data_IF_033015968036
#
_entry.id   IF_033015968036
#
_cell.length_a   1.000
_cell.length_b   1.000
_cell.length_c   1.000
_cell.angle_alpha   90.00
_cell.angle_beta   90.00
_cell.angle_gamma   90.00
#
_symmetry.space_group_name_H-M   'P 1'
#
loop_
_entity.id
_entity.type
_entity.pdbx_description
1 polymer ?
#
# COMPACT_ATOMS: atom_id res chain seq x y z
N UNK A 1 -4.39 7.96 31.59
CA UNK A 1 -5.29 9.10 31.39
C UNK A 1 -5.48 9.08 33.40
N UNK A 2 -5.80 8.17 33.61
CA UNK A 2 -6.23 8.61 35.30
C UNK A 2 -5.00 9.44 35.77
N UNK A 3 -4.20 8.80 35.43
CA UNK A 3 -2.54 9.79 36.18
C UNK A 3 -2.39 11.08 36.13
N UNK A 4 -2.63 11.03 35.02
CA UNK A 4 -2.38 12.58 33.89
C UNK A 4 -3.71 13.42 34.59
N UNK A 5 -4.75 13.21 34.95
CA UNK A 5 -5.67 13.83 35.70
C UNK A 5 -5.61 14.00 37.13
N UNK A 6 -4.87 12.61 37.54
CA UNK A 6 -4.76 13.27 39.14
C UNK A 6 -3.55 14.05 39.57
N UNK A 7 -2.40 14.01 38.33
CA UNK A 7 -1.13 15.10 38.17
C UNK A 7 -1.97 16.46 37.96
N UNK A 8 -3.18 16.58 37.47
CA UNK A 8 -3.38 18.18 36.69
C UNK A 8 -4.19 19.05 38.09
N UNK A 9 -5.34 18.03 39.02
CA UNK A 9 -5.70 18.10 40.08
C UNK A 9 -4.73 18.57 41.06
N UNK A 10 -3.50 17.91 41.49
CA UNK A 10 -2.61 18.24 42.72
C UNK A 10 -1.39 19.32 41.89
N UNK A 11 -1.31 19.76 40.28
CA UNK A 11 -0.55 21.11 40.14
C UNK A 11 -1.84 22.54 39.88
N UNK A 12 -2.96 22.02 40.20
CA UNK A 12 -3.78 23.49 40.48
C UNK A 12 -4.43 23.34 41.80
N UNK A 13 -4.37 22.54 43.00
CA UNK A 13 -3.98 22.94 44.02
C UNK A 13 -3.13 23.46 44.78
N UNK A 14 -1.45 23.58 43.95
CA UNK A 14 -0.36 23.93 44.24
C UNK A 14 -0.13 25.25 43.81
N UNK A 15 -0.96 25.90 42.54
CA UNK A 15 -0.98 26.85 41.74
C UNK A 15 -0.42 27.09 40.87
N UNK A 16 0.29 26.11 40.28
CA UNK A 16 1.30 25.45 39.25
C UNK A 16 0.81 25.74 37.88
N UNK A 17 0.59 26.85 37.49
CA UNK A 17 -0.04 27.75 36.20
C UNK A 17 0.45 26.63 34.99
N UNK A 18 1.76 26.77 35.07
CA UNK A 18 2.67 26.50 33.65
C UNK A 18 2.57 25.19 33.49
N UNK A 19 2.29 24.09 34.57
CA UNK A 19 2.33 22.47 35.11
C UNK A 19 0.91 22.48 34.50
N UNK A 20 -0.46 22.91 34.51
CA UNK A 20 -1.66 22.58 34.58
C UNK A 20 -1.94 23.29 32.85
N UNK A 21 -1.29 24.30 32.40
CA UNK A 21 -1.56 24.04 30.86
C UNK A 21 -0.66 23.39 30.13
N UNK A 22 0.56 22.64 30.37
CA UNK A 22 0.80 21.64 29.97
C UNK A 22 -0.16 20.20 29.99
N UNK A 23 -0.24 20.50 31.28
CA UNK A 23 -1.20 18.90 31.26
C UNK A 23 -2.54 19.08 30.55
N UNK A 24 -3.04 19.92 30.71
CA UNK A 24 -4.30 20.42 29.88
C UNK A 24 -4.06 20.11 28.14
N UNK A 25 -3.41 20.58 27.73
CA UNK A 25 -2.61 20.53 26.18
C UNK A 25 -2.13 18.69 26.13
N UNK A 26 -1.75 18.49 27.37
CA UNK A 26 -1.13 16.76 27.00
C UNK A 26 -2.29 15.82 26.45
N UNK A 27 -3.58 16.59 27.44
CA UNK A 27 -5.03 15.91 27.72
C UNK A 27 -5.85 15.82 26.13
N UNK A 28 -5.73 17.19 25.71
CA UNK A 28 -6.41 17.25 24.27
C UNK A 28 -5.53 17.19 22.89
N UNK A 29 -4.19 16.68 23.66
CA UNK A 29 -3.80 15.75 22.00
C UNK A 29 -3.79 14.52 22.17
N UNK A 30 -3.93 13.94 23.44
CA UNK A 30 -4.44 12.44 23.27
C UNK A 30 -5.67 12.44 22.90
N UNK A 31 -6.72 13.15 22.89
CA UNK A 31 -7.92 13.07 23.01
C UNK A 31 -8.28 13.57 21.13
N UNK A 32 -7.32 14.25 20.80
CA UNK A 32 -7.27 14.14 19.31
C UNK A 32 -6.60 13.28 18.38
N UNK A 33 -5.63 12.20 19.22
CA UNK A 33 -5.11 11.29 18.78
C UNK A 33 -5.82 10.09 18.58
N UNK A 34 -6.52 9.93 19.59
CA UNK A 34 -7.67 9.09 20.17
C UNK A 34 -8.99 8.83 18.44
N UNK A 35 -9.67 9.91 18.65
CA UNK A 35 -10.56 10.30 18.02
C UNK A 35 -10.41 10.21 16.53
N UNK A 36 -9.10 10.52 16.18
CA UNK A 36 -8.69 10.19 14.91
C UNK A 36 -8.64 8.74 14.90
N UNK A 37 -8.14 7.69 15.44
CA UNK A 37 -7.88 6.36 15.57
C UNK A 37 -9.70 5.88 15.17
N UNK A 38 -10.10 6.24 15.97
CA UNK A 38 -11.56 5.38 16.09
C UNK A 38 -12.34 5.89 14.47
N UNK A 39 -12.06 7.52 14.23
CA UNK A 39 -12.34 7.71 12.88
C UNK A 39 -11.84 6.71 11.62
N UNK A 40 -10.84 5.81 11.91
CA UNK A 40 -9.96 5.61 10.67
C UNK A 40 -10.26 4.27 10.72
N UNK A 41 -10.69 3.43 12.05
CA UNK A 41 -10.44 2.47 12.46
C UNK A 41 -11.90 1.51 11.37
N UNK A 42 -12.80 2.25 11.10
CA UNK A 42 -13.79 1.75 10.43
C UNK A 42 -13.28 1.77 9.03
N UNK A 43 -13.00 2.17 8.69
CA UNK A 43 -12.12 2.01 6.98
C UNK A 43 -11.25 1.30 6.98
N UNK A 44 -10.10 0.83 8.08
CA UNK A 44 -9.44 -0.41 8.02
C UNK A 44 -10.32 -1.59 8.33
N UNK A 45 -10.99 -2.04 8.75
CA UNK A 45 -11.95 -2.96 9.39
C UNK A 45 -12.72 -2.90 7.87
N UNK A 46 -13.07 -1.82 7.28
CA UNK A 46 -13.64 -2.22 5.53
C UNK A 46 -12.81 -2.62 4.17
N UNK A 47 -11.53 -3.12 4.76
CA UNK A 47 -11.16 -3.52 3.66
C UNK A 47 -11.85 -4.81 3.17
N UNK A 48 -11.85 -4.78 1.93
CA UNK A 48 -12.86 -5.41 1.49
C UNK A 48 -13.02 -7.21 1.52
N UNK A 49 -13.92 -7.74 2.37
CA UNK A 49 -14.48 -9.28 2.08
C UNK A 49 -14.27 -9.65 0.79
N UNK A 50 -13.11 -10.59 0.24
CA UNK A 50 -13.43 -11.27 -0.60
C UNK A 50 -14.01 -10.73 -1.76
N UNK A 51 -13.44 -10.18 -2.79
CA UNK A 51 -14.37 -10.10 -4.20
C UNK A 51 -14.82 -10.94 -4.54
N UNK A 52 -16.26 -11.12 -5.18
CA UNK A 52 -16.63 -12.62 -5.86
C UNK A 52 -16.06 -13.69 -6.47
N UNK A 53 -16.29 -14.65 -6.66
CA UNK A 53 -15.44 -15.50 -7.02
C UNK A 53 -14.89 -15.20 -8.77
N UNK A 54 -16.24 -14.70 -8.88
CA UNK A 54 -16.21 -14.67 -10.69
C UNK A 54 -15.18 -13.69 -11.15
N UNK A 55 -15.04 -12.56 -10.15
CA UNK A 55 -14.43 -11.37 -10.41
C UNK A 55 -12.89 -11.94 -10.33
N UNK A 56 -12.77 -12.75 -9.18
CA UNK A 56 -11.27 -13.29 -9.00
C UNK A 56 -10.57 -13.69 -10.37
N UNK A 57 -11.04 -14.57 -11.13
CA UNK A 57 -10.70 -15.14 -12.16
C UNK A 57 -10.43 -14.88 -13.17
N UNK A 58 -11.54 -12.95 -13.50
CA UNK A 58 -11.52 -12.32 -14.21
C UNK A 58 -10.36 -11.30 -14.28
N UNK A 59 -10.25 -10.94 -12.80
CA UNK A 59 -8.73 -10.53 -12.71
C UNK A 59 -7.58 -11.30 -13.09
N UNK A 60 -7.55 -12.68 -12.52
CA UNK A 60 -6.86 -13.61 -12.78
C UNK A 60 -5.99 -12.97 -14.19
N UNK A 61 -7.06 -13.54 -15.27
CA UNK A 61 -6.83 -13.92 -17.02
C UNK A 61 -6.43 -12.11 -17.39
N UNK A 62 -7.61 -10.87 -17.20
CA UNK A 62 -6.59 -9.85 -17.51
C UNK A 62 -5.33 -9.85 -16.87
N UNK A 63 -4.88 -10.41 -15.77
CA UNK A 63 -3.24 -10.07 -15.04
C UNK A 63 -2.53 -10.74 -16.20
N UNK A 64 -3.00 -12.46 -16.86
CA UNK A 64 -2.35 -12.83 -17.63
C UNK A 64 -2.27 -12.47 -18.73
N UNK A 65 -3.08 -11.84 -19.35
CA UNK A 65 -3.07 -11.03 -20.68
C UNK A 65 -1.83 -10.06 -20.25
N UNK A 66 -1.89 -8.79 -19.60
CA UNK A 66 -0.90 -8.05 -19.33
C UNK A 66 0.48 -8.95 -19.39
N UNK A 67 0.96 -9.88 -18.53
CA UNK A 67 1.92 -10.10 -18.18
C UNK A 67 2.42 -10.81 -19.73
N UNK A 68 1.60 -11.25 -20.78
CA UNK A 68 1.80 -11.77 -22.31
C UNK A 68 2.57 -10.57 -23.09
N UNK A 69 1.64 -9.42 -23.02
CA UNK A 69 1.79 -8.30 -23.25
C UNK A 69 3.14 -7.80 -22.93
N UNK A 70 3.31 -7.70 -21.77
CA UNK A 70 4.50 -6.89 -21.06
C UNK A 70 5.98 -7.89 -21.87
N UNK A 71 5.49 -9.14 -22.13
CA UNK A 71 6.63 -9.87 -22.42
C UNK A 71 6.62 -9.68 -23.89
N UNK A 72 6.01 -9.60 -24.94
CA UNK A 72 5.66 -9.03 -26.19
C UNK A 72 5.99 -7.66 -26.42
N UNK A 73 6.02 -6.91 -25.67
CA UNK A 73 6.43 -5.42 -25.44
C UNK A 73 8.58 -5.30 -25.36
N UNK A 74 8.69 -6.16 -24.80
CA UNK A 74 9.76 -6.17 -24.21
C UNK A 74 10.79 -6.70 -24.94
N UNK A 75 10.65 -7.92 -26.16
CA UNK A 75 11.10 -8.49 -26.70
C UNK A 75 11.33 -7.47 -28.27
N UNK A 76 9.91 -6.89 -28.32
CA UNK A 76 9.87 -5.83 -29.74
C UNK A 76 11.26 -4.95 -29.03
N UNK A 77 11.33 -4.81 -28.15
CA UNK A 77 12.61 -3.58 -27.90
C UNK A 77 13.74 -3.67 -27.77
N UNK A 78 14.37 -5.06 -27.01
CA UNK A 78 15.42 -6.36 -27.68
C UNK A 78 15.54 -5.85 -28.74
N UNK A 79 14.60 -6.84 -29.65
CA UNK A 79 14.99 -6.85 -30.99
C UNK A 79 15.49 -5.25 -31.72
N UNK A 80 14.40 -3.81 -31.60
CA UNK A 80 14.92 -2.69 -31.98
C UNK A 80 16.58 -2.28 -31.66
N UNK A 81 16.94 -2.80 -30.18
CA UNK A 81 18.40 -2.56 -29.53
C UNK A 81 19.25 -3.28 -30.25
N UNK A 82 18.86 -4.61 -30.42
CA UNK A 82 19.66 -5.39 -30.89
C UNK A 82 19.95 -4.59 -32.90
N UNK A 83 18.98 -3.98 -33.63
CA UNK A 83 19.07 -3.59 -34.63
C UNK A 83 19.92 -1.93 -34.44
N UNK A 84 20.13 -1.24 -33.66
CA UNK A 84 20.07 0.06 -33.17
C UNK A 84 21.80 0.29 -33.52
N UNK A 85 22.45 0.82 -34.84
CA UNK A 85 23.13 1.71 -35.22
C UNK A 85 23.66 3.03 -34.13
N UNK A 86 23.27 3.10 -32.88
CA UNK A 86 23.47 4.63 -32.66
C UNK A 86 23.53 3.77 -31.21
N UNK A 87 24.70 4.72 -30.54
CA UNK A 87 24.61 4.24 -29.12
C UNK A 87 23.32 5.11 -28.27
N UNK A 88 22.88 6.21 -28.67
CA UNK A 88 21.51 6.94 -27.67
C UNK A 88 20.79 6.22 -27.61
N UNK A 89 20.36 5.58 -29.18
CA UNK A 89 18.76 4.75 -29.04
C UNK A 89 19.47 3.69 -28.58
N UNK A 90 20.16 3.13 -28.70
CA UNK A 90 20.29 1.38 -27.42
C UNK A 90 20.25 2.02 -26.14
N UNK A 91 20.81 3.19 -25.80
CA UNK A 91 20.58 3.48 -24.13
C UNK A 91 19.40 3.67 -23.76
N UNK A 92 18.56 4.48 -24.68
CA UNK A 92 17.13 4.62 -24.42
C UNK A 92 16.20 3.50 -24.44
N UNK A 93 16.50 2.44 -25.41
CA UNK A 93 15.61 0.80 -25.33
C UNK A 93 16.18 0.22 -24.50
N UNK A 94 17.04 0.30 -23.85
CA UNK A 94 17.60 -0.38 -22.50
C UNK A 94 16.64 0.28 -21.14
N UNK A 95 16.58 1.41 -21.50
CA UNK A 95 15.70 1.97 -20.26
C UNK A 95 14.43 1.92 -20.16
N UNK A 96 13.81 1.53 -21.65
CA UNK A 96 12.67 1.21 -22.17
C UNK A 96 12.43 -0.01 -21.56
N UNK A 97 13.56 -1.08 -21.66
CA UNK A 97 12.93 -2.18 -21.27
C UNK A 97 13.22 -2.53 -20.01
N UNK A 98 14.12 -1.88 -19.20
CA UNK A 98 14.52 -2.19 -17.74
C UNK A 98 12.63 -1.43 -17.29
N UNK A 99 12.11 -0.30 -17.55
CA UNK A 99 10.99 -0.17 -17.30
C UNK A 99 9.60 -1.25 -17.15
N UNK A 100 10.27 -1.72 -18.65
CA UNK A 100 8.67 -2.16 -18.67
C UNK A 100 9.41 -3.97 -18.12
N UNK A 101 10.35 -4.08 -17.30
CA UNK A 101 11.01 -5.36 -16.52
C UNK A 101 9.97 -5.33 -15.32
N UNK A 102 10.72 -3.91 -14.87
CA UNK A 102 10.21 -3.38 -13.54
C UNK A 102 8.56 -3.63 -13.19
N UNK A 103 7.57 -3.23 -14.67
CA UNK A 103 6.04 -3.23 -14.41
C UNK A 103 5.75 -4.80 -14.53
N UNK A 104 6.32 -5.65 -15.31
CA UNK A 104 6.73 -6.94 -15.49
C UNK A 104 6.58 -7.94 -14.26
N UNK A 105 7.76 -7.64 -13.17
CA UNK A 105 7.83 -7.41 -12.03
C UNK A 105 6.52 -7.59 -11.08
N UNK A 106 6.03 -6.23 -10.84
CA UNK A 106 4.98 -5.89 -10.10
C UNK A 106 3.55 -7.15 -10.99
N UNK A 107 3.44 -6.99 -11.67
CA UNK A 107 2.30 -7.81 -12.43
C UNK A 107 2.25 -8.93 -12.19
N UNK A 108 3.52 -10.02 -11.83
CA UNK A 108 3.86 -11.32 -11.33
C UNK A 108 3.71 -11.54 -9.86
N UNK A 109 3.97 -10.50 -9.19
CA UNK A 109 3.97 -10.32 -7.88
C UNK A 109 1.88 -10.29 -7.73
N UNK A 110 1.33 -9.31 -8.54
CA UNK A 110 -0.16 -9.35 -8.44
C UNK A 110 -0.65 -10.68 -8.84
N UNK A 111 -0.13 -11.57 -9.74
CA UNK A 111 -0.62 -12.85 -10.31
C UNK A 111 -0.38 -14.02 -9.43
N UNK A 112 0.77 -13.78 -8.25
CA UNK A 112 0.89 -14.75 -7.37
C UNK A 112 -0.09 -14.27 -5.79
N UNK A 113 -0.44 -13.45 -5.53
CA UNK A 113 -1.10 -12.70 -4.48
C UNK A 113 -2.79 -13.68 -5.19
N UNK A 114 -3.11 -13.33 -6.61
CA UNK A 114 -4.22 -13.58 -7.12
C UNK A 114 -4.64 -15.13 -6.98
N UNK A 115 -3.66 -15.70 -7.39
CA UNK A 115 -3.16 -17.34 -7.30
C UNK A 115 -3.37 -17.91 -5.93
N UNK A 116 -3.20 -17.06 -4.85
CA UNK A 116 -3.14 -17.64 -3.69
C UNK A 116 -4.62 -17.05 -3.01
N UNK A 117 -5.01 -16.13 -3.20
CA UNK A 117 -6.57 -15.92 -2.99
C UNK A 117 -7.30 -17.25 -3.39
N UNK A 118 -6.99 -17.50 -4.73
CA UNK A 118 -8.00 -18.76 -5.18
C UNK A 118 -7.61 -19.77 -4.00
N UNK A 119 -6.08 -20.29 -4.43
CA UNK A 119 -6.12 -21.42 -3.29
C UNK A 119 -6.86 -21.57 -2.16
N UNK A 120 -7.06 -20.10 -1.31
CA UNK A 120 -7.48 -20.57 -0.45
C UNK A 120 -8.79 -20.85 -0.21
N UNK A 121 -9.42 -20.07 -0.78
CA UNK A 121 -10.92 -20.00 -0.96
C UNK A 121 -11.32 -21.59 -1.97
N UNK A 122 -10.44 -21.93 -2.67
CA UNK A 122 -11.07 -23.56 -2.82
C UNK A 122 -10.86 -24.79 -2.07
N UNK A 123 -9.34 -24.10 -0.65
CA UNK A 123 -9.81 -24.89 0.61
C UNK A 123 -9.83 -24.90 1.42
N UNK A 124 -11.71 -23.74 1.26
CA UNK A 124 -12.44 -23.54 2.24
C UNK A 124 -12.17 -22.35 3.69
N UNK A 125 -10.74 -21.91 3.43
CA UNK A 125 -10.15 -20.98 4.38
C UNK A 125 -10.46 -19.11 4.08
#
# INVERSE_FOLDING_TARGET
SRATLSHLFSAVEQGRTERVAWLAQRLTDQMLALSRELATQNLRHKHPASAPAEDVYARLAEHQDYERRLQAMIRDRDSLRAAANDLARARKLQQEIAALEGRLMRCRQALTRLEYQIERRERGE
#
